data_IF_894508746377
#
_entry.id   IF_894508746377
#
_cell.length_a   1.000
_cell.length_b   1.000
_cell.length_c   1.000
_cell.angle_alpha   90.00
_cell.angle_beta   90.00
_cell.angle_gamma   90.00
#
_symmetry.space_group_name_H-M   'P 1'
#
loop_
_entity.id
_entity.type
_entity.pdbx_description
1 polymer ?
#
# COMPACT_ATOMS: atom_id res chain seq x y z
N UNK A 1 -6.90 30.41 11.06
CA UNK A 1 -7.79 29.70 10.11
C UNK A 1 -6.84 29.58 9.05
N UNK A 2 -6.65 28.42 8.87
CA UNK A 2 -5.43 27.91 8.26
C UNK A 2 -5.39 26.45 7.02
N UNK A 3 -6.69 26.06 7.89
CA UNK A 3 -7.24 25.36 7.03
C UNK A 3 -8.29 24.96 5.63
N UNK A 4 -8.65 26.50 5.11
CA UNK A 4 -9.65 26.26 4.34
C UNK A 4 -9.28 26.39 2.88
N UNK A 5 -8.05 26.38 2.75
CA UNK A 5 -7.66 26.12 0.71
C UNK A 5 -6.95 24.42 1.02
N UNK A 6 -7.19 23.43 1.56
CA UNK A 6 -6.45 22.24 1.54
C UNK A 6 -7.70 21.63 0.92
N UNK A 7 -7.75 21.15 -0.22
CA UNK A 7 -8.12 20.14 -1.26
C UNK A 7 -7.96 18.81 -0.55
N UNK A 8 -8.88 17.51 -0.51
CA UNK A 8 -8.54 16.66 -0.24
C UNK A 8 -8.10 15.51 -1.55
N UNK A 9 -6.83 14.93 -1.57
CA UNK A 9 -6.33 14.32 -2.45
C UNK A 9 -6.73 12.88 -2.51
N UNK A 10 -7.27 12.72 -3.83
CA UNK A 10 -7.25 11.08 -3.93
C UNK A 10 -6.44 10.00 -3.88
N UNK A 11 -6.52 9.30 -3.29
CA UNK A 11 -5.24 7.96 -3.16
C UNK A 11 -5.40 6.87 -4.01
N UNK A 12 -4.77 6.53 -5.05
CA UNK A 12 -5.20 5.31 -5.76
C UNK A 12 -3.84 4.64 -5.46
N UNK A 13 -4.20 3.12 -5.92
CA UNK A 13 -3.29 1.77 -5.52
C UNK A 13 -3.57 0.78 -6.28
N UNK A 14 -2.26 0.15 -7.00
CA UNK A 14 -2.47 -0.85 -7.87
C UNK A 14 -3.03 -2.53 -7.12
N UNK A 15 -3.86 -3.02 -7.91
CA UNK A 15 -4.45 -4.30 -7.13
C UNK A 15 -3.93 -5.72 -7.75
N UNK A 16 -4.25 -5.42 -9.13
CA UNK A 16 -3.99 -6.73 -10.17
C UNK A 16 -3.86 -6.28 -11.20
N UNK A 17 -3.53 -5.23 -11.77
CA UNK A 17 -3.11 -5.24 -12.97
C UNK A 17 -3.90 -3.64 -13.17
N UNK A 18 -4.75 -2.80 -12.18
CA UNK A 18 -4.93 -1.47 -12.70
C UNK A 18 -5.08 -0.93 -11.03
N UNK A 19 -5.56 0.27 -11.67
CA UNK A 19 -5.45 1.80 -10.33
C UNK A 19 -6.93 1.61 -9.86
N UNK A 20 -6.80 1.26 -8.42
CA UNK A 20 -8.40 1.73 -8.28
C UNK A 20 -8.33 2.71 -7.02
N UNK A 21 -9.35 3.57 -6.71
CA UNK A 21 -9.14 4.48 -5.03
C UNK A 21 -9.04 3.87 -3.72
N UNK A 22 -8.59 3.87 -3.26
CA UNK A 22 -8.40 3.50 -2.17
C UNK A 22 -9.07 3.64 -0.89
N UNK A 23 -10.47 4.74 -1.21
CA UNK A 23 -11.47 5.07 -0.53
C UNK A 23 -12.43 4.00 -0.91
N UNK A 24 -12.26 3.50 -1.93
CA UNK A 24 -13.43 2.05 -1.99
C UNK A 24 -12.93 1.15 -1.54
N UNK A 25 -11.83 0.04 -0.84
CA UNK A 25 -12.00 -0.95 -0.21
C UNK A 25 -12.45 -1.78 0.87
N UNK A 26 -13.06 -2.73 0.26
CA UNK A 26 -13.74 -3.21 1.41
C UNK A 26 -12.94 -4.06 2.63
N UNK A 27 -13.34 -4.60 3.64
CA UNK A 27 -12.90 -5.53 4.47
C UNK A 27 -11.67 -6.36 4.15
N UNK A 28 -11.97 -6.49 3.72
CA UNK A 28 -11.41 -8.23 2.32
C UNK A 28 -10.06 -7.72 1.86
N UNK A 29 -10.24 -6.18 0.99
CA UNK A 29 -9.19 -5.69 0.81
C UNK A 29 -8.31 -5.15 1.43
N UNK A 30 -8.52 -4.57 2.28
CA UNK A 30 -7.81 -4.38 3.50
C UNK A 30 -7.12 -5.27 4.34
N UNK A 31 -7.37 -6.51 4.70
CA UNK A 31 -6.71 -7.55 4.84
C UNK A 31 -5.85 -7.99 4.31
N UNK A 32 -6.62 -8.31 2.70
CA UNK A 32 -5.39 -8.74 1.72
C UNK A 32 -4.00 -8.19 1.37
N UNK A 33 -4.09 -6.67 1.59
CA UNK A 33 -3.24 -5.68 1.27
C UNK A 33 -2.18 -5.57 2.34
N UNK A 34 -2.42 -6.38 4.18
CA UNK A 34 -1.75 -6.17 4.98
C UNK A 34 -1.32 -7.55 5.04
N UNK A 35 -1.29 -8.45 4.29
CA UNK A 35 -0.89 -9.57 4.20
C UNK A 35 0.14 -9.30 2.76
N UNK A 36 0.61 -8.65 2.08
CA UNK A 36 1.16 -8.57 1.05
C UNK A 36 2.78 -8.15 1.86
N UNK A 37 3.58 -8.78 1.38
CA UNK A 37 5.36 -8.75 1.63
C UNK A 37 5.43 -7.44 0.67
N UNK A 38 6.42 -6.93 1.48
CA UNK A 38 6.81 -5.91 0.28
C UNK A 38 8.63 -6.47 0.27
N UNK A 39 8.85 -6.19 -1.39
CA UNK A 39 10.48 -6.46 -1.11
C UNK A 39 11.50 -5.32 -0.50
N UNK A 40 12.68 -6.28 0.36
CA UNK A 40 13.06 -5.35 1.24
C UNK A 40 14.73 -6.11 0.74
N UNK A 41 15.32 -5.07 0.00
CA UNK A 41 16.84 -5.40 -0.86
C UNK A 41 17.42 -5.75 0.77
N UNK A 42 17.48 -5.55 1.95
CA UNK A 42 18.22 -5.33 3.39
C UNK A 42 18.19 -6.89 3.69
N UNK A 43 17.15 -7.33 3.31
CA UNK A 43 16.84 -8.87 4.12
C UNK A 43 17.41 -10.20 2.99
N UNK A 44 18.34 -9.98 2.03
CA UNK A 44 18.52 -11.00 0.95
C UNK A 44 19.77 -11.20 1.33
N UNK A 45 20.92 -11.43 2.78
CA UNK A 45 21.83 -11.70 2.64
C UNK A 45 22.73 -12.85 4.21
N UNK A 46 21.23 -12.25 5.10
CA UNK A 46 21.96 -13.41 5.98
C UNK A 46 21.07 -14.81 6.40
N UNK A 47 20.78 -15.83 5.40
CA UNK A 47 20.47 -17.18 5.81
C UNK A 47 21.25 -17.94 4.84
N UNK A 48 22.40 -17.71 4.38
CA UNK A 48 22.98 -18.64 3.93
C UNK A 48 24.01 -18.68 4.90
N UNK A 49 23.49 -20.00 5.83
CA UNK A 49 24.47 -21.37 6.93
C UNK A 49 24.72 -21.85 5.80
N UNK A 50 25.71 -21.65 5.03
CA UNK A 50 26.49 -22.74 4.93
C UNK A 50 28.27 -22.60 5.60
#
# INVERSE_FOLDING_TARGET
MENEKRQRCEVYSRVVGYLRPVSQWNEGKQEEFNDRKEYNKQLEVTDCAC
#
